data_IF_235157714833
#
_entry.id   IF_235157714833
#
_cell.length_a   1.000
_cell.length_b   1.000
_cell.length_c   1.000
_cell.angle_alpha   90.00
_cell.angle_beta   90.00
_cell.angle_gamma   90.00
#
_symmetry.space_group_name_H-M   'P 1'
#
loop_
_entity.id
_entity.type
_entity.pdbx_description
1 polymer ?
#
# COMPACT_ATOMS: atom_id res chain seq x y z
N UNK A 1 -12.22 -51.77 -11.83
CA UNK A 1 -11.55 -52.61 -13.08
C UNK A 1 -12.26 -52.99 -14.30
N UNK A 2 -13.13 -53.28 -13.86
CA UNK A 2 -13.98 -53.96 -14.94
C UNK A 2 -15.02 -52.91 -16.39
N UNK A 3 -14.52 -51.79 -15.92
CA UNK A 3 -15.16 -50.56 -17.09
C UNK A 3 -14.19 -50.39 -17.71
N UNK A 4 -13.10 -50.74 -17.51
CA UNK A 4 -11.51 -50.40 -18.25
C UNK A 4 -11.71 -51.12 -19.60
N UNK A 5 -11.94 -52.18 -19.77
CA UNK A 5 -11.75 -53.74 -20.51
C UNK A 5 -12.76 -53.38 -21.76
N UNK A 6 -13.66 -52.74 -21.49
CA UNK A 6 -14.81 -52.61 -22.53
C UNK A 6 -14.37 -51.34 -23.40
N UNK A 7 -13.45 -50.98 -23.10
CA UNK A 7 -13.15 -49.83 -24.12
C UNK A 7 -11.94 -49.86 -25.01
N UNK A 8 -11.34 -50.83 -25.32
CA UNK A 8 -10.57 -50.52 -25.95
C UNK A 8 -10.07 -51.88 -27.49
N UNK A 9 -11.60 -51.96 -27.68
CA UNK A 9 -12.17 -52.71 -28.80
C UNK A 9 -12.55 -51.65 -30.08
N UNK A 10 -12.90 -50.45 -30.35
CA UNK A 10 -13.05 -49.41 -31.41
C UNK A 10 -12.12 -48.55 -31.73
N UNK A 11 -11.90 -48.97 -33.31
CA UNK A 11 -10.72 -47.75 -33.99
C UNK A 11 -11.67 -46.45 -34.30
N UNK A 12 -11.16 -45.76 -34.88
CA UNK A 12 -11.25 -44.20 -35.04
C UNK A 12 -11.04 -43.16 -34.27
N UNK A 13 -10.53 -42.13 -34.95
CA UNK A 13 -9.77 -40.72 -34.82
C UNK A 13 -11.28 -40.07 -33.80
N UNK A 14 -12.15 -40.56 -34.05
CA UNK A 14 -13.02 -39.87 -33.33
C UNK A 14 -13.07 -40.16 -31.62
N UNK A 15 -12.25 -40.92 -31.53
CA UNK A 15 -11.79 -41.16 -29.89
C UNK A 15 -11.06 -40.32 -29.42
N UNK A 16 -10.09 -39.39 -29.62
CA UNK A 16 -9.45 -39.33 -29.06
C UNK A 16 -9.55 -37.94 -28.62
N UNK A 17 -10.41 -37.25 -29.02
CA UNK A 17 -11.50 -36.09 -28.95
C UNK A 17 -12.21 -36.60 -27.68
N UNK A 18 -13.00 -37.63 -27.52
CA UNK A 18 -13.34 -38.30 -26.54
C UNK A 18 -13.04 -38.72 -25.44
N UNK A 19 -11.59 -39.06 -25.42
CA UNK A 19 -11.11 -39.58 -24.66
C UNK A 19 -10.22 -38.20 -23.34
N UNK A 20 -9.69 -37.60 -23.98
CA UNK A 20 -9.23 -35.97 -23.76
C UNK A 20 -10.92 -35.18 -23.32
N UNK A 21 -11.63 -35.50 -23.66
CA UNK A 21 -12.59 -34.64 -22.98
C UNK A 21 -13.36 -35.48 -21.47
N UNK A 22 -13.14 -36.77 -21.57
CA UNK A 22 -13.45 -38.13 -20.51
C UNK A 22 -12.26 -37.59 -19.12
N UNK A 23 -11.11 -37.24 -19.94
CA UNK A 23 -10.00 -36.92 -18.87
C UNK A 23 -10.46 -35.52 -18.20
N UNK A 24 -10.46 -34.76 -19.00
CA UNK A 24 -11.14 -33.64 -18.55
C UNK A 24 -11.78 -33.28 -17.99
N UNK A 25 -13.25 -33.97 -17.72
CA UNK A 25 -14.28 -34.60 -17.12
C UNK A 25 -14.17 -34.99 -16.01
N UNK A 26 -12.97 -35.95 -15.65
CA UNK A 26 -12.40 -36.70 -14.78
C UNK A 26 -11.04 -35.88 -14.00
N UNK A 27 -10.86 -35.20 -14.32
CA UNK A 27 -9.71 -34.22 -13.86
C UNK A 27 -10.25 -33.04 -13.46
N UNK A 28 -11.76 -32.55 -14.14
CA UNK A 28 -12.47 -31.28 -13.71
C UNK A 28 -13.01 -31.94 -12.73
N UNK A 29 -13.50 -33.13 -12.50
CA UNK A 29 -14.42 -33.29 -11.42
C UNK A 29 -13.41 -34.36 -10.13
N UNK A 30 -12.54 -34.30 -10.76
CA UNK A 30 -11.01 -34.39 -9.31
C UNK A 30 -10.76 -33.13 -8.72
N UNK A 31 -10.58 -32.03 -9.71
CA UNK A 31 -10.53 -30.98 -9.29
C UNK A 31 -11.65 -30.19 -8.38
N UNK A 32 -13.10 -31.20 -8.40
CA UNK A 32 -13.98 -30.46 -7.70
C UNK A 32 -14.25 -31.15 -6.61
N UNK A 33 -13.44 -32.47 -6.86
CA UNK A 33 -13.72 -33.60 -5.63
C UNK A 33 -12.00 -33.19 -4.37
N UNK A 34 -11.10 -32.45 -5.00
CA UNK A 34 -10.17 -31.58 -4.11
C UNK A 34 -10.17 -30.29 -3.34
N UNK A 35 -11.66 -29.97 -3.47
CA UNK A 35 -12.53 -28.83 -2.55
C UNK A 35 -12.80 -29.90 -1.20
N UNK A 36 -13.19 -31.18 -1.17
CA UNK A 36 -12.92 -32.02 0.18
C UNK A 36 -11.83 -32.25 0.71
N UNK A 37 -11.06 -31.83 0.57
CA UNK A 37 -9.86 -31.97 1.20
C UNK A 37 -9.42 -30.54 1.34
N UNK A 38 -9.76 -30.04 3.36
CA UNK A 38 -8.97 -29.03 3.91
C UNK A 38 -8.19 -28.43 3.70
N UNK A 39 -8.16 -27.57 2.17
CA UNK A 39 -7.30 -26.74 1.69
C UNK A 39 -7.11 -25.33 2.05
N UNK A 40 -7.10 -24.84 3.30
CA UNK A 40 -7.22 -23.16 3.91
C UNK A 40 -7.49 -22.78 2.82
N UNK A 41 -8.05 -21.17 2.70
CA UNK A 41 -8.34 -20.76 1.95
C UNK A 41 -7.62 -19.94 1.93
N UNK A 42 -6.97 -18.99 3.09
CA UNK A 42 -6.51 -18.21 2.78
C UNK A 42 -5.39 -18.27 4.37
N UNK A 43 -3.99 -17.81 3.78
CA UNK A 43 -3.31 -17.21 4.67
C UNK A 43 -3.21 -15.80 5.04
N UNK A 44 -3.24 -15.12 6.03
CA UNK A 44 -3.00 -13.92 6.03
C UNK A 44 -1.22 -13.41 6.66
N UNK A 45 -0.74 -12.92 6.08
CA UNK A 45 0.58 -12.51 6.53
C UNK A 45 0.82 -11.12 6.70
N UNK A 46 1.51 -10.77 8.05
CA UNK A 46 1.58 -9.48 8.94
C UNK A 46 3.32 -9.57 9.52
N UNK A 47 3.87 -8.85 8.58
CA UNK A 47 5.05 -8.57 9.48
C UNK A 47 5.10 -7.15 10.12
N UNK A 48 5.92 -7.36 11.14
CA UNK A 48 5.96 -7.02 12.20
C UNK A 48 7.07 -6.32 12.72
N UNK A 49 7.39 -4.98 13.51
CA UNK A 49 8.47 -4.42 13.99
C UNK A 49 8.13 -3.39 14.66
N UNK A 50 8.27 -3.87 16.10
CA UNK A 50 7.92 -2.67 17.54
C UNK A 50 6.61 -2.50 17.82
N UNK A 51 5.75 -3.38 17.25
CA UNK A 51 4.12 -2.97 17.39
C UNK A 51 3.49 -3.88 18.30
N UNK A 52 3.83 -4.53 19.42
CA UNK A 52 2.92 -5.37 19.88
C UNK A 52 1.62 -4.92 20.27
N UNK A 53 0.97 -3.45 20.69
CA UNK A 53 -0.46 -2.97 21.01
C UNK A 53 -1.37 -3.26 19.53
N UNK A 54 -0.12 -2.64 17.80
CA UNK A 54 -0.98 -3.05 16.34
C UNK A 54 -1.70 -4.53 16.46
N UNK A 55 -0.59 -5.22 16.91
CA UNK A 55 -0.91 -6.54 16.90
C UNK A 55 -2.22 -7.09 17.18
N UNK A 56 -2.05 -6.70 18.80
CA UNK A 56 -3.20 -7.43 19.57
C UNK A 56 -4.92 -6.68 18.74
N UNK A 57 -4.75 -5.31 18.53
CA UNK A 57 -5.75 -5.21 17.89
C UNK A 57 -6.26 -5.45 16.33
N UNK A 58 -5.15 -6.04 15.69
CA UNK A 58 -5.34 -6.46 14.57
C UNK A 58 -6.04 -7.97 14.84
N UNK A 59 -5.26 -8.68 15.86
CA UNK A 59 -5.98 -10.15 16.34
C UNK A 59 -7.46 -9.92 16.57
N UNK A 60 -7.40 -8.74 17.46
CA UNK A 60 -8.96 -9.14 17.89
C UNK A 60 -9.72 -8.78 16.76
N UNK A 61 -9.38 -8.30 15.72
CA UNK A 61 -10.45 -7.98 14.38
C UNK A 61 -10.47 -9.23 14.05
N UNK A 62 -9.37 -10.28 14.00
CA UNK A 62 -9.44 -11.46 13.61
C UNK A 62 -10.52 -11.85 13.87
N UNK A 63 -9.84 -12.52 15.44
CA UNK A 63 -10.98 -12.97 16.15
C UNK A 63 -12.70 -12.79 15.83
N UNK A 64 -12.83 -11.62 15.25
CA UNK A 64 -14.06 -11.18 15.24
C UNK A 64 -14.40 -11.18 13.74
N UNK A 65 -13.60 -12.28 13.19
CA UNK A 65 -14.69 -12.16 11.64
C UNK A 65 -16.03 -13.31 11.51
N UNK A 66 -16.45 -13.27 10.65
CA UNK A 66 -17.46 -14.12 10.54
C UNK A 66 -17.25 -15.53 9.82
N UNK A 67 -16.23 -15.48 8.98
CA UNK A 67 -15.51 -16.41 8.12
C UNK A 67 -14.32 -16.85 8.76
N UNK A 68 -13.82 -18.44 9.38
CA UNK A 68 -13.19 -18.42 10.03
C UNK A 68 -12.03 -19.62 9.31
N UNK A 69 -12.25 -19.41 7.66
CA UNK A 69 -11.04 -20.13 7.06
C UNK A 69 -9.91 -19.68 6.51
N UNK A 70 -8.89 -19.40 7.55
CA UNK A 70 -7.64 -18.56 7.37
C UNK A 70 -7.07 -19.25 8.44
N UNK A 71 -5.29 -18.96 8.37
CA UNK A 71 -4.50 -18.71 9.34
C UNK A 71 -3.97 -17.77 9.50
N UNK A 72 -3.13 -17.25 10.64
CA UNK A 72 -2.54 -15.92 10.58
C UNK A 72 -0.64 -16.31 10.82
N UNK A 73 -0.11 -15.70 10.02
CA UNK A 73 1.16 -15.77 10.09
C UNK A 73 2.40 -14.60 10.63
N UNK A 74 2.69 -14.42 11.58
CA UNK A 74 3.07 -13.10 11.90
C UNK A 74 4.80 -13.37 11.75
N UNK A 75 5.35 -12.47 11.22
CA UNK A 75 6.29 -12.42 11.19
C UNK A 75 6.87 -11.20 12.01
N UNK A 76 7.96 -11.35 12.86
CA UNK A 76 8.50 -10.59 13.66
C UNK A 76 10.17 -9.72 13.22
N UNK A 77 10.27 -8.88 12.52
CA UNK A 77 11.43 -8.63 11.86
C UNK A 77 12.47 -8.07 12.72
N UNK A 78 12.73 -8.65 13.42
CA UNK A 78 13.54 -8.23 14.81
C UNK A 78 13.96 -6.97 15.87
N UNK A 79 12.42 -6.91 16.14
CA UNK A 79 11.93 -6.23 17.12
C UNK A 79 12.42 -6.53 18.11
N UNK A 80 13.09 -5.23 18.90
CA UNK A 80 13.46 -4.90 20.59
C UNK A 80 12.32 -4.96 21.61
N UNK A 81 11.06 -4.69 20.62
CA UNK A 81 9.78 -5.11 21.35
C UNK A 81 9.06 -5.82 20.85
N UNK A 82 9.17 -7.18 21.17
CA UNK A 82 8.14 -8.16 20.28
C UNK A 82 7.06 -8.90 20.31
N UNK A 83 6.08 -8.79 19.83
CA UNK A 83 4.33 -9.46 19.43
C UNK A 83 4.35 -11.01 20.06
N UNK A 84 4.96 -11.67 20.40
CA UNK A 84 5.34 -12.97 21.18
C UNK A 84 3.45 -13.33 22.17
N UNK A 85 4.35 -12.24 23.13
CA UNK A 85 3.30 -12.51 24.38
C UNK A 85 2.22 -12.19 23.77
N UNK A 86 1.90 -11.25 22.85
CA UNK A 86 0.53 -10.92 22.31
C UNK A 86 0.32 -11.98 21.35
N UNK A 87 0.88 -13.08 20.92
CA UNK A 87 0.41 -13.72 20.18
C UNK A 87 0.04 -15.00 21.17
N UNK A 88 1.07 -15.43 21.83
CA UNK A 88 0.42 -16.22 22.80
C UNK A 88 -1.24 -16.31 23.20
N UNK A 89 -1.61 -15.39 23.61
CA UNK A 89 -2.86 -14.79 23.86
C UNK A 89 -4.27 -15.53 22.89
N UNK A 90 -3.62 -15.38 21.73
CA UNK A 90 -4.86 -15.86 21.29
C UNK A 90 -3.96 -17.05 19.99
N UNK A 91 -3.69 -17.97 20.56
CA UNK A 91 -2.66 -18.91 20.17
C UNK A 91 -4.16 -20.38 20.05
N UNK A 92 -4.33 -20.36 21.06
CA UNK A 92 -6.23 -21.13 21.32
C UNK A 92 -7.13 -20.55 20.45
N UNK A 93 -7.56 -19.70 20.06
CA UNK A 93 -8.44 -18.79 19.52
C UNK A 93 -8.01 -18.88 18.05
N UNK A 94 -7.40 -18.90 17.43
CA UNK A 94 -6.43 -18.50 15.88
C UNK A 94 -5.75 -19.76 15.72
N UNK A 95 -5.71 -20.36 14.49
CA UNK A 95 -5.05 -20.80 13.87
C UNK A 95 -3.86 -20.00 13.41
N UNK A 96 -2.85 -20.00 14.55
CA UNK A 96 -1.64 -18.78 14.41
C UNK A 96 -0.47 -19.47 14.85
N UNK A 97 0.33 -18.42 13.96
CA UNK A 97 2.03 -18.96 13.39
C UNK A 97 2.99 -17.78 13.75
N UNK A 98 3.79 -17.60 14.76
CA UNK A 98 4.22 -16.44 15.02
C UNK A 98 6.04 -17.20 15.05
N UNK A 99 6.86 -16.65 13.96
CA UNK A 99 8.17 -16.67 13.76
C UNK A 99 8.62 -15.53 13.80
N UNK A 100 10.08 -15.38 14.39
CA UNK A 100 10.87 -14.45 14.10
C UNK A 100 12.07 -14.33 13.61
N UNK A 101 12.78 -13.54 13.48
CA UNK A 101 13.90 -13.50 12.27
C UNK A 101 14.74 -12.38 12.59
N UNK A 102 15.87 -12.05 11.91
CA UNK A 102 16.61 -10.94 12.18
C UNK A 102 16.07 -9.50 10.93
N UNK A 103 16.10 -8.51 11.46
CA UNK A 103 15.92 -7.75 10.62
C UNK A 103 16.04 -7.16 9.21
N UNK A 104 15.16 -7.45 7.99
CA UNK A 104 15.52 -7.32 6.96
C UNK A 104 14.72 -6.70 5.94
N UNK A 105 13.49 -6.05 7.13
CA UNK A 105 12.38 -5.12 5.81
C UNK A 105 11.07 -5.86 5.54
N UNK A 106 10.35 -4.81 5.55
CA UNK A 106 8.65 -5.49 5.39
C UNK A 106 8.69 -6.57 4.54
N UNK A 107 9.26 -6.29 2.81
CA UNK A 107 8.76 -6.85 1.94
C UNK A 107 9.82 -8.28 2.16
N UNK A 108 10.97 -8.89 2.61
CA UNK A 108 11.46 -9.67 3.01
C UNK A 108 10.69 -10.17 4.19
N UNK A 109 10.42 -9.83 5.36
CA UNK A 109 9.49 -10.60 5.90
C UNK A 109 8.05 -11.29 5.53
N UNK A 110 7.17 -10.21 3.99
CA UNK A 110 6.26 -11.27 3.92
C UNK A 110 6.59 -12.20 3.09
N UNK A 111 8.05 -12.10 2.37
CA UNK A 111 8.24 -13.35 1.61
C UNK A 111 8.73 -14.42 2.42
N UNK A 112 9.21 -14.64 3.67
CA UNK A 112 9.31 -15.22 4.96
C UNK A 112 8.11 -16.02 5.29
N UNK A 113 7.18 -15.01 5.44
CA UNK A 113 5.77 -15.52 6.34
C UNK A 113 5.13 -16.37 4.61
N UNK A 114 4.90 -16.12 3.24
CA UNK A 114 4.85 -16.42 2.44
C UNK A 114 5.15 -17.75 2.02
N UNK A 115 6.32 -18.32 2.03
CA UNK A 115 7.12 -19.45 2.20
C UNK A 115 6.28 -20.33 2.93
N UNK A 116 5.89 -20.04 4.12
CA UNK A 116 4.95 -20.92 4.99
C UNK A 116 3.20 -21.17 5.10
N UNK A 117 2.79 -19.98 4.74
CA UNK A 117 1.69 -20.02 4.02
C UNK A 117 1.12 -21.26 3.63
N UNK A 118 0.53 -21.96 4.19
CA UNK A 118 -0.30 -23.27 3.41
C UNK A 118 -1.93 -22.47 2.89
N UNK A 119 -2.60 -21.39 2.80
CA UNK A 119 -3.36 -21.00 2.02
C UNK A 119 -3.63 -20.96 0.21
N UNK A 120 -4.21 -20.85 -0.19
CA UNK A 120 -4.37 -21.01 -1.57
C UNK A 120 -4.15 -19.77 -1.65
N UNK A 121 -4.53 -18.53 -1.13
CA UNK A 121 -4.82 -16.85 -1.50
C UNK A 121 -3.85 -16.78 -0.65
N UNK A 122 -3.17 -15.60 -0.28
CA UNK A 122 -2.30 -14.53 0.52
C UNK A 122 -3.04 -13.59 1.13
N UNK A 123 -2.96 -13.45 2.13
CA UNK A 123 -3.76 -11.90 2.26
C UNK A 123 -2.59 -11.07 3.02
N UNK A 124 -2.27 -10.21 2.64
CA UNK A 124 -0.91 -9.35 3.27
C UNK A 124 -1.62 -8.46 3.72
N UNK A 125 -1.50 -8.20 4.67
CA UNK A 125 -1.56 -7.08 5.47
C UNK A 125 -0.95 -6.46 6.45
N UNK A 126 -0.73 -5.04 7.08
CA UNK A 126 0.10 -4.44 7.73
C UNK A 126 -0.51 -4.57 9.34
N UNK A 127 0.57 -4.74 10.05
CA UNK A 127 0.27 -4.51 11.74
C UNK A 127 -0.69 -3.25 12.19
N UNK A 128 -0.69 -2.20 11.47
CA UNK A 128 -1.33 -1.06 11.79
C UNK A 128 -2.96 -1.18 11.15
N UNK A 129 -3.45 -2.24 10.80
CA UNK A 129 -4.51 -2.56 10.49
C UNK A 129 -5.33 -2.96 11.07
N UNK A 130 -7.04 -2.47 11.03
CA UNK A 130 -8.20 -3.40 11.83
C UNK A 130 -8.79 -4.15 10.98
N UNK A 131 -9.34 -4.83 10.77
CA UNK A 131 -10.29 -5.60 10.04
C UNK A 131 -11.96 -4.98 9.99
N UNK A 132 -12.80 -4.99 9.02
CA UNK A 132 -14.45 -5.01 9.91
C UNK A 132 -14.85 -6.73 9.70
N UNK A 133 -15.83 -6.90 10.80
CA UNK A 133 -16.31 -8.17 10.89
C UNK A 133 -16.54 -8.88 9.64
N UNK A 134 -16.87 -8.01 8.61
CA UNK A 134 -17.53 -9.12 6.70
C UNK A 134 -16.10 -8.96 6.48
N UNK A 135 -15.01 -8.68 6.65
CA UNK A 135 -13.92 -8.97 5.57
C UNK A 135 -13.32 -9.94 5.01
N UNK A 136 -13.39 -10.96 5.43
CA UNK A 136 -13.08 -12.66 4.78
C UNK A 136 -14.23 -12.93 4.31
N UNK A 137 -15.71 -12.74 4.57
CA UNK A 137 -17.12 -12.67 3.83
C UNK A 137 -16.87 -11.80 2.61
N UNK A 138 -16.22 -10.95 2.67
CA UNK A 138 -16.41 -9.42 1.34
C UNK A 138 -15.36 -10.23 0.32
N UNK A 139 -14.12 -10.49 1.15
CA UNK A 139 -13.07 -11.24 -0.14
C UNK A 139 -13.67 -12.65 -0.95
N UNK A 140 -14.35 -13.26 -0.10
CA UNK A 140 -14.60 -15.05 -0.52
C UNK A 140 -16.03 -14.44 -1.40
N UNK A 141 -17.24 -13.48 -1.16
CA UNK A 141 -18.08 -13.36 -2.32
C UNK A 141 -17.34 -12.59 -3.39
N UNK A 142 -16.63 -12.12 -3.44
CA UNK A 142 -15.63 -11.08 -4.67
C UNK A 142 -14.92 -12.21 -5.70
N UNK A 143 -14.31 -13.17 -4.57
CA UNK A 143 -13.64 -14.12 -5.70
C UNK A 143 -15.08 -15.12 -6.35
N UNK A 144 -15.62 -14.85 -5.59
CA UNK A 144 -16.80 -16.18 -6.25
C UNK A 144 -17.06 -15.71 -7.26
N UNK A 145 -17.57 -14.07 -7.48
CA UNK A 145 -18.30 -13.59 -7.91
C UNK A 145 -17.61 -13.15 -9.58
N UNK A 146 -16.30 -13.11 -9.27
CA UNK A 146 -15.33 -12.86 -10.21
C UNK A 146 -13.97 -13.56 -10.20
N UNK A 147 -13.19 -14.47 -10.14
CA UNK A 147 -11.78 -14.83 -10.28
C UNK A 147 -10.72 -13.91 -10.28
N UNK A 148 -9.81 -13.81 -9.41
CA UNK A 148 -8.76 -12.37 -9.54
C UNK A 148 -7.47 -13.20 -8.79
N UNK A 149 -6.17 -13.16 -9.77
CA UNK A 149 -4.83 -13.41 -8.91
C UNK A 149 -4.35 -12.61 -8.79
N UNK A 150 -4.74 -11.43 -7.81
CA UNK A 150 -4.21 -10.69 -7.24
C UNK A 150 -5.63 -9.52 -7.44
N UNK A 151 -5.72 -9.23 -5.70
CA UNK A 151 -6.49 -7.89 -5.73
C UNK A 151 -6.27 -7.09 -4.53
N UNK A 152 -6.85 -5.95 -4.24
CA UNK A 152 -6.86 -5.39 -3.04
C UNK A 152 -8.13 -4.52 -2.23
N UNK A 153 -8.50 -3.88 -1.43
CA UNK A 153 -9.39 -3.26 -0.73
C UNK A 153 -8.86 -2.05 -0.63
N UNK A 154 -9.63 -0.77 -0.54
CA UNK A 154 -9.85 0.82 0.27
C UNK A 154 -9.07 0.50 1.86
N UNK A 155 -8.78 1.68 1.99
CA UNK A 155 -7.92 1.54 3.80
C UNK A 155 -9.28 3.28 3.80
N UNK A 156 -9.73 2.87 5.09
CA UNK A 156 -10.80 3.86 5.36
C UNK A 156 -10.06 4.46 7.25
N UNK A 157 -10.26 5.84 7.17
CA UNK A 157 -9.86 6.54 8.47
C UNK A 157 -11.10 5.76 9.77
N UNK A 158 -10.51 5.12 10.48
CA UNK A 158 -11.53 4.91 11.64
C UNK A 158 -11.43 6.35 12.73
N UNK A 159 -12.96 6.15 13.30
CA UNK A 159 -13.94 7.17 13.78
C UNK A 159 -13.25 8.08 15.17
N UNK A 160 -11.87 7.28 15.94
CA UNK A 160 -11.79 7.20 16.76
C UNK A 160 -10.45 7.85 16.75
N UNK A 161 -9.80 8.06 15.17
CA UNK A 161 -8.49 9.08 14.46
C UNK A 161 -8.44 10.31 15.45
N UNK A 162 -7.66 10.88 15.71
CA UNK A 162 -7.02 12.14 16.34
C UNK A 162 -7.26 13.11 15.36
N UNK A 163 -7.44 14.01 15.61
CA UNK A 163 -7.34 15.29 14.84
C UNK A 163 -6.32 15.16 13.63
N UNK A 164 -5.50 15.10 14.21
CA UNK A 164 -3.92 15.16 13.95
C UNK A 164 -3.97 13.98 12.37
N UNK A 165 -4.58 12.92 12.74
CA UNK A 165 -4.65 11.75 11.70
C UNK A 165 -5.48 12.08 11.04
N UNK A 166 -6.75 12.72 10.97
CA UNK A 166 -7.99 12.96 10.19
C UNK A 166 -7.48 14.09 9.63
N UNK A 167 -6.36 15.19 9.92
CA UNK A 167 -5.92 16.18 9.07
C UNK A 167 -5.05 15.56 7.85
N UNK A 168 -3.91 14.35 8.21
CA UNK A 168 -2.67 14.08 7.49
C UNK A 168 -3.81 12.73 6.84
N UNK A 169 -4.72 12.48 6.62
CA UNK A 169 -6.02 11.38 6.60
C UNK A 169 -6.37 12.41 4.86
N UNK A 170 -7.14 13.62 4.92
CA UNK A 170 -7.35 14.63 4.33
C UNK A 170 -6.22 15.03 3.32
N UNK A 171 -4.79 15.26 3.85
CA UNK A 171 -3.90 15.38 2.33
C UNK A 171 -3.51 14.12 1.98
N UNK A 172 -3.62 13.43 2.51
CA UNK A 172 -3.42 11.75 1.63
C UNK A 172 -4.33 11.67 0.80
N UNK A 173 -5.84 12.64 0.66
CA UNK A 173 -6.51 11.51 -0.14
C UNK A 173 -7.45 12.79 -1.06
N UNK A 174 -7.26 14.35 -0.53
CA UNK A 174 -7.85 15.09 -1.31
C UNK A 174 -7.26 15.47 -2.94
N UNK A 175 -7.99 15.92 -3.52
CA UNK A 175 -7.67 16.07 -4.93
C UNK A 175 -6.69 17.28 -5.22
N UNK A 176 -6.91 18.30 -4.26
CA UNK A 176 -6.18 19.97 -3.63
C UNK A 176 -4.60 19.17 -3.32
N UNK A 177 -4.33 17.92 -3.30
CA UNK A 177 -2.89 17.68 -2.37
C UNK A 177 -2.47 16.34 -3.39
N UNK A 178 -3.57 15.50 -3.63
CA UNK A 178 -3.01 14.14 -4.91
C UNK A 178 -3.69 14.14 -5.94
N UNK A 179 -4.37 15.44 -6.26
CA UNK A 179 -5.00 15.09 -7.92
C UNK A 179 -5.93 14.27 -7.81
N UNK A 180 -6.19 13.58 -7.32
CA UNK A 180 -7.57 12.54 -7.59
C UNK A 180 -7.09 10.92 -7.58
N UNK A 181 -5.19 11.24 -7.31
CA UNK A 181 -4.95 9.67 -7.81
C UNK A 181 -5.60 8.87 -6.69
N UNK A 182 -5.64 9.23 -5.07
CA UNK A 182 -6.13 8.96 -4.14
C UNK A 182 -7.72 9.36 -3.61
N UNK A 183 -8.39 8.09 -2.89
CA UNK A 183 -9.76 8.57 -2.75
C UNK A 183 -10.74 8.77 -3.91
N UNK A 184 -10.16 8.63 -4.71
CA UNK A 184 -11.61 9.00 -6.27
C UNK A 184 -12.30 7.60 -6.44
N UNK A 185 -13.59 7.64 -6.28
CA UNK A 185 -14.56 7.05 -6.76
C UNK A 185 -14.82 6.48 -8.41
N UNK A 186 -13.84 7.42 -9.28
CA UNK A 186 -13.53 7.17 -10.14
C UNK A 186 -12.17 5.87 -10.29
N UNK A 187 -12.83 4.55 -11.92
CA UNK A 187 -12.34 3.44 -12.08
C UNK A 187 -10.94 4.03 -12.89
N UNK A 188 -9.61 3.89 -12.12
CA UNK A 188 -7.92 3.93 -12.44
C UNK A 188 -8.63 2.37 -13.93
N UNK A 189 -8.00 2.84 -14.63
CA UNK A 189 -7.51 1.82 -15.71
C UNK A 189 -6.92 0.63 -14.92
N UNK A 190 -6.03 0.82 -14.22
CA UNK A 190 -5.43 -0.33 -13.14
C UNK A 190 -5.31 0.16 -11.90
N UNK A 191 -6.06 -0.71 -11.29
CA UNK A 191 -5.88 -0.58 -9.73
C UNK A 191 -4.62 -1.65 -8.86
N UNK A 192 -3.64 -0.59 -8.40
CA UNK A 192 -2.62 -1.03 -8.15
C UNK A 192 -2.66 -1.76 -6.44
N UNK A 193 -2.72 -3.22 -6.08
CA UNK A 193 -2.47 -3.47 -4.91
C UNK A 193 -1.84 -2.54 -4.21
N UNK A 194 -2.31 -2.44 -2.91
CA UNK A 194 -0.58 -2.03 -1.68
C UNK A 194 -0.57 -2.89 -0.75
N UNK A 195 0.36 -3.07 -0.21
CA UNK A 195 0.82 -3.99 0.92
C UNK A 195 -0.07 -4.35 2.40
N UNK A 196 -0.50 -2.98 2.79
CA UNK A 196 -1.41 -2.77 3.78
C UNK A 196 -2.65 -3.48 3.70
N UNK A 197 -3.31 -3.91 2.14
CA UNK A 197 -4.31 -4.64 2.28
C UNK A 197 -4.48 -5.43 0.85
N UNK A 198 -3.76 -6.30 0.37
CA UNK A 198 -3.52 -7.34 -0.90
C UNK A 198 -3.38 -8.51 -0.89
N UNK A 199 -4.34 -9.15 -1.52
CA UNK A 199 -4.75 -10.43 -1.75
C UNK A 199 -4.22 -10.82 -3.17
N UNK A 200 -3.33 -12.18 -3.15
CA UNK A 200 -2.72 -12.89 -4.41
C UNK A 200 -3.19 -14.17 -3.79
N UNK A 201 -3.22 -15.10 -4.97
CA UNK A 201 -2.73 -16.62 -5.14
C UNK A 201 -1.47 -16.87 -4.63
N UNK A 202 -1.43 -17.92 -3.88
CA UNK A 202 -0.05 -18.21 -3.54
C UNK A 202 0.60 -18.80 -4.77
N UNK A 203 0.51 -19.06 -5.73
CA UNK A 203 0.81 -19.54 -7.01
C UNK A 203 1.77 -18.63 -7.85
N UNK A 204 0.66 -17.47 -8.08
CA UNK A 204 1.30 -16.27 -8.68
C UNK A 204 2.27 -15.58 -7.94
N UNK A 205 2.29 -15.84 -6.46
CA UNK A 205 2.86 -14.89 -6.06
C UNK A 205 4.53 -15.60 -5.72
N UNK A 206 4.46 -16.95 -5.68
CA UNK A 206 5.76 -18.03 -5.84
C UNK A 206 6.13 -17.36 -7.52
N UNK A 207 5.23 -17.42 -8.49
CA UNK A 207 5.91 -17.37 -10.04
C UNK A 207 6.96 -16.13 -10.19
N UNK A 208 6.00 -15.30 -10.21
CA UNK A 208 6.52 -13.71 -9.58
C UNK A 208 7.82 -13.42 -8.78
N UNK A 209 8.09 -14.74 -8.19
CA UNK A 209 9.10 -14.46 -6.75
C UNK A 209 9.20 -13.13 -5.61
N UNK A 210 8.02 -13.02 -5.12
CA UNK A 210 7.13 -12.42 -4.10
C UNK A 210 7.93 -10.43 -3.67
N UNK A 211 8.19 -9.88 -3.16
CA UNK A 211 8.72 -9.10 -2.95
C UNK A 211 10.32 -8.96 -3.15
N UNK A 212 10.62 -8.04 -3.98
CA UNK A 212 11.82 -7.28 -4.22
C UNK A 212 12.63 -6.95 -3.03
N UNK A 213 13.76 -6.84 -3.38
CA UNK A 213 15.12 -6.11 -2.01
C UNK A 213 14.82 -4.49 -2.62
N UNK A 214 13.96 -3.86 -2.08
CA UNK A 214 13.80 -2.46 -2.72
C UNK A 214 13.61 -1.99 -1.16
N UNK A 215 14.04 -0.76 -0.95
CA UNK A 215 14.07 0.06 0.45
C UNK A 215 12.64 1.00 0.47
N UNK A 216 12.44 1.29 -0.71
CA UNK A 216 11.04 1.79 -0.79
C UNK A 216 10.37 1.73 -1.93
N UNK A 217 9.18 0.89 -2.12
CA UNK A 217 8.09 0.96 -2.95
C UNK A 217 7.91 -0.39 -3.74
N UNK A 218 8.47 -1.47 -2.60
CA UNK A 218 8.60 -2.75 -3.12
C UNK A 218 6.97 -3.19 -3.31
N UNK A 219 6.24 -2.89 -2.75
CA UNK A 219 4.86 -2.81 -3.00
C UNK A 219 4.02 -2.43 -4.48
N UNK A 220 4.47 -1.28 -5.10
CA UNK A 220 4.20 -0.83 -6.52
C UNK A 220 5.38 -1.77 -7.45
N UNK A 221 6.41 -2.05 -6.99
CA UNK A 221 7.20 -2.58 -7.89
C UNK A 221 6.31 -4.06 -8.15
N UNK A 222 6.38 -4.85 -6.97
CA UNK A 222 5.51 -6.06 -7.16
C UNK A 222 4.06 -6.13 -7.74
N UNK A 223 2.81 -4.94 -7.90
CA UNK A 223 1.90 -5.09 -8.49
C UNK A 223 2.58 -4.10 -9.77
N UNK A 224 3.41 -3.74 -10.59
CA UNK A 224 3.92 -3.72 -11.44
C UNK A 224 4.16 -5.19 -12.29
N UNK A 225 5.05 -5.89 -11.60
CA UNK A 225 5.58 -7.09 -11.96
C UNK A 225 4.24 -7.72 -12.34
N UNK A 226 3.31 -8.04 -11.59
CA UNK A 226 1.58 -8.50 -11.28
C UNK A 226 1.16 -8.32 -13.27
N UNK A 227 1.29 -7.02 -13.11
CA UNK A 227 0.33 -6.48 -14.77
C UNK A 227 1.14 -6.77 -15.84
N UNK A 228 2.98 -6.96 -15.75
CA UNK A 228 4.03 -7.43 -16.70
C UNK A 228 3.61 -8.63 -16.94
N UNK A 229 2.87 -9.63 -15.91
CA UNK A 229 2.85 -11.16 -16.20
C UNK A 229 1.26 -11.35 -16.62
N UNK A 230 1.09 -10.52 -17.24
CA UNK A 230 -0.82 -10.30 -17.72
C UNK A 230 -1.58 -10.63 -16.90
N UNK A 231 -1.82 -10.60 -15.01
CA UNK A 231 -2.05 -11.33 -14.38
C UNK A 231 -3.71 -10.36 -14.03
N UNK A 232 -4.76 -11.15 -13.95
CA UNK A 232 -5.78 -10.31 -13.37
C UNK A 232 -5.93 -9.78 -11.89
N UNK A 233 -5.65 -8.72 -12.27
CA UNK A 233 -5.99 -7.44 -10.43
C UNK A 233 -7.21 -7.12 -10.44
N UNK A 234 -7.81 -6.97 -9.71
CA UNK A 234 -9.11 -6.27 -9.02
C UNK A 234 -8.76 -5.39 -8.10
N UNK A 235 -9.69 -4.40 -7.65
CA UNK A 235 -10.52 -3.92 -6.44
C UNK A 235 -11.44 -4.86 -6.25
N UNK A 236 -11.71 -4.98 -4.97
CA UNK A 236 -12.52 -5.34 -4.07
C UNK A 236 -13.29 -4.18 -3.11
N UNK A 237 -14.14 -3.90 -3.39
CA UNK A 237 -14.40 -2.33 -2.70
C UNK A 237 -15.01 -2.34 -1.32
N UNK A 238 -15.67 -3.64 -1.27
CA UNK A 238 -15.69 -4.10 0.06
C UNK A 238 -15.18 -4.67 1.20
N UNK A 239 -13.79 -5.12 0.37
CA UNK A 239 -12.65 -5.55 1.63
C UNK A 239 -11.59 -4.35 1.96
N UNK A 240 -12.42 -3.59 2.42
CA UNK A 240 -12.02 -2.43 2.84
C UNK A 240 -11.51 -2.58 4.38
N UNK A 241 -9.65 -1.98 4.70
CA UNK A 241 -9.59 -1.80 6.21
C UNK A 241 -9.50 -0.36 6.84
N UNK A 242 -9.40 -0.41 8.19
CA UNK A 242 -9.04 0.65 8.87
C UNK A 242 -7.36 0.29 9.13
N UNK A 243 -7.21 1.23 8.43
CA UNK A 243 -5.69 1.40 8.20
C UNK A 243 -5.32 2.82 9.23
N UNK A 244 -4.20 2.49 10.50
CA UNK A 244 -3.77 3.79 11.58
C UNK A 244 -3.14 4.72 10.77
N UNK A 245 -3.60 5.97 10.36
CA UNK A 245 -2.16 6.76 10.06
C UNK A 245 -1.21 6.98 11.45
N UNK A 246 -0.41 8.03 10.45
CA UNK A 246 0.76 8.38 11.32
C UNK A 246 0.31 9.71 12.40
N UNK A 247 0.60 9.14 13.75
CA UNK A 247 0.14 10.10 15.06
C UNK A 247 0.77 11.62 15.29
N UNK A 248 1.60 11.48 14.49
CA UNK A 248 2.01 12.91 13.86
C UNK A 248 2.83 13.54 13.17
N UNK A 249 3.23 14.84 12.66
CA UNK A 249 3.45 15.55 11.49
C UNK A 249 5.02 15.04 10.87
N UNK A 250 5.78 14.51 11.93
CA UNK A 250 7.45 14.68 11.73
C UNK A 250 7.76 13.24 11.31
N UNK A 251 6.53 11.89 11.36
CA UNK A 251 6.51 10.63 10.98
C UNK A 251 5.91 10.62 9.62
N UNK A 252 4.96 11.71 9.62
CA UNK A 252 4.42 11.87 8.16
C UNK A 252 5.00 12.55 7.18
N UNK A 253 6.00 13.55 7.34
CA UNK A 253 7.18 14.15 6.91
C UNK A 253 8.22 12.47 6.29
N UNK A 254 8.21 11.43 6.92
CA UNK A 254 9.48 10.99 6.91
C UNK A 254 9.07 9.87 6.03
N UNK A 255 7.25 9.63 6.20
CA UNK A 255 6.48 8.70 4.84
C UNK A 255 6.56 9.29 3.76
N UNK A 256 6.34 10.32 3.21
CA UNK A 256 5.63 11.26 2.07
C UNK A 256 7.24 11.59 1.54
N UNK A 257 8.54 11.33 2.68
CA UNK A 257 9.59 11.94 2.49
C UNK A 257 10.17 10.48 0.97
N UNK A 258 9.68 9.48 1.92
CA UNK A 258 10.41 7.70 1.33
C UNK A 258 9.48 7.99 -0.12
N UNK A 259 8.64 8.17 0.18
CA UNK A 259 7.11 8.14 -0.93
C UNK A 259 8.11 8.54 -2.12
N UNK A 260 8.37 9.96 -1.99
CA UNK A 260 9.27 10.73 -3.37
C UNK A 260 10.42 10.26 -3.66
N UNK A 261 10.95 9.61 -3.04
CA UNK A 261 12.94 8.29 -3.19
C UNK A 261 12.00 7.46 -3.66
N UNK A 262 11.21 6.84 -2.94
CA UNK A 262 10.45 5.11 -3.96
C UNK A 262 10.02 5.84 -5.74
N UNK A 263 9.81 6.46 -5.65
CA UNK A 263 9.27 7.15 -7.29
C UNK A 263 10.22 7.17 -8.02
N UNK A 264 11.36 7.94 -7.60
CA UNK A 264 12.71 7.80 -8.46
C UNK A 264 13.15 6.50 -8.03
N UNK A 265 13.29 5.03 -7.79
CA UNK A 265 13.90 3.87 -7.85
C UNK A 265 12.96 3.77 -8.79
N UNK A 266 11.59 4.01 -8.56
CA UNK A 266 10.46 2.93 -9.31
C UNK A 266 10.90 3.41 -11.07
N UNK A 267 11.14 4.82 -11.09
CA UNK A 267 11.95 4.97 -12.53
C UNK A 267 12.93 4.47 -13.26
N UNK A 268 13.87 4.48 -12.57
CA UNK A 268 15.05 3.81 -12.93
C UNK A 268 14.83 2.38 -12.99
N UNK A 269 14.04 1.47 -12.52
CA UNK A 269 13.59 0.46 -13.05
C UNK A 269 12.64 -0.22 -14.21
N UNK A 270 11.54 1.13 -13.74
CA UNK A 270 10.62 1.30 -14.90
C UNK A 270 10.28 2.71 -15.57
N UNK A 271 11.11 3.56 -16.17
CA UNK A 271 10.98 4.81 -16.77
C UNK A 271 9.56 5.06 -17.04
N UNK A 272 8.60 3.78 -17.41
CA UNK A 272 7.33 4.10 -18.13
C UNK A 272 6.61 4.46 -16.61
N UNK A 273 6.62 4.12 -15.99
CA UNK A 273 6.01 4.53 -14.42
C UNK A 273 5.65 5.67 -14.06
N UNK A 274 6.47 6.72 -14.23
CA UNK A 274 6.98 8.23 -14.11
C UNK A 274 5.71 8.44 -15.13
N UNK A 275 4.49 9.24 -14.09
CA UNK A 275 3.51 10.01 -15.37
C UNK A 275 3.74 11.99 -14.57
N UNK A 276 3.75 12.63 -15.21
CA UNK A 276 3.57 14.08 -14.75
C UNK A 276 3.02 14.47 -13.54
N UNK A 277 1.77 13.52 -13.12
CA UNK A 277 1.25 14.00 -11.70
C UNK A 277 1.99 13.66 -10.68
N UNK A 278 3.01 12.77 -10.93
CA UNK A 278 4.15 12.50 -9.63
C UNK A 278 5.53 13.71 -10.00
N UNK A 279 5.20 14.35 -10.64
CA UNK A 279 6.16 15.57 -10.86
C UNK A 279 5.59 16.69 -9.87
N UNK A 280 4.59 16.66 -9.81
CA UNK A 280 3.34 17.92 -9.33
C UNK A 280 4.08 18.35 -7.83
N UNK A 281 4.12 16.98 -6.84
CA UNK A 281 4.66 17.54 -5.54
C UNK A 281 6.11 18.41 -5.75
N UNK A 282 7.24 17.78 -6.30
CA UNK A 282 8.01 18.70 -7.12
C UNK A 282 8.01 20.08 -7.47
N UNK A 283 7.18 20.64 -8.16
CA UNK A 283 7.19 21.50 -8.86
C UNK A 283 6.18 22.45 -7.49
N UNK A 284 5.48 21.59 -7.21
CA UNK A 284 5.05 22.76 -5.77
C UNK A 284 5.70 22.97 -4.72
N UNK A 285 7.14 21.91 -4.37
CA UNK A 285 7.99 22.35 -3.76
C UNK A 285 9.07 23.58 -3.87
N UNK A 286 9.27 23.55 -5.38
CA UNK A 286 10.63 24.42 -5.89
C UNK A 286 9.64 25.43 -6.16
N UNK A 287 8.16 25.94 -6.47
CA UNK A 287 7.17 26.86 -6.34
C UNK A 287 7.26 27.36 -4.99
N UNK A 288 7.12 26.81 -3.96
CA UNK A 288 7.14 27.57 -2.80
C UNK A 288 8.28 27.69 -2.08
N UNK A 289 9.54 27.31 -2.36
CA UNK A 289 10.83 27.69 -2.04
C UNK A 289 11.19 28.92 -3.23
N UNK A 290 10.75 29.49 -4.22
CA UNK A 290 10.82 30.53 -4.97
C UNK A 290 9.77 31.82 -4.23
N UNK A 291 8.30 31.46 -4.08
CA UNK A 291 8.01 32.42 -3.46
C UNK A 291 8.01 32.87 -2.01
N UNK A 292 8.75 31.67 -1.06
CA UNK A 292 9.49 32.17 0.19
C UNK A 292 10.36 32.94 -0.22
N UNK A 293 11.40 33.03 -1.52
CA UNK A 293 12.66 33.63 -1.42
C UNK A 293 11.72 35.22 -2.11
N UNK A 294 10.90 35.08 -2.65
CA UNK A 294 10.48 36.33 -3.22
C UNK A 294 9.63 37.23 -1.90
N UNK A 295 9.28 36.76 -0.57
CA UNK A 295 8.94 37.61 0.50
C UNK A 295 10.40 37.66 0.98
N UNK A 296 11.30 37.31 1.05
CA UNK A 296 12.66 37.64 1.99
C UNK A 296 13.48 38.58 1.06
N UNK A 297 13.51 38.53 -0.01
CA UNK A 297 14.00 39.71 -1.14
C UNK A 297 13.02 40.78 -1.11
N UNK A 298 11.65 41.19 -1.01
CA UNK A 298 10.86 41.89 -0.53
C UNK A 298 11.08 42.62 1.02
N UNK A 299 11.53 41.62 1.34
CA UNK A 299 11.77 41.94 2.90
C UNK A 299 12.92 42.86 2.60
N UNK A 300 13.97 41.99 2.44
CA UNK A 300 15.48 42.89 2.25
C UNK A 300 15.31 44.31 1.75
N UNK A 301 14.67 44.41 0.09
CA UNK A 301 14.10 46.19 -0.26
C UNK A 301 13.32 46.81 0.86
N UNK A 302 12.26 46.26 1.46
CA UNK A 302 12.29 47.09 2.38
C UNK A 302 12.92 48.08 3.29
N UNK A 303 14.44 47.35 3.62
CA UNK A 303 15.85 47.82 4.06
C UNK A 303 15.87 49.27 3.60
N UNK A 304 15.68 49.50 2.37
CA UNK A 304 15.71 50.51 1.29
C UNK A 304 14.73 51.72 0.94
N UNK A 305 14.32 53.10 2.07
CA UNK A 305 13.53 53.96 1.68
C UNK A 305 13.10 54.30 0.15
N UNK A 306 14.03 54.14 -0.72
CA UNK A 306 14.39 54.56 -2.13
C UNK A 306 12.93 53.41 -2.77
N UNK A 307 12.98 52.02 -2.25
CA UNK A 307 12.79 51.15 -2.59
C UNK A 307 11.53 50.42 -2.49
N UNK A 308 11.18 50.70 -1.37
CA UNK A 308 10.42 50.12 -0.34
C UNK A 308 8.96 49.70 -0.92
N UNK A 309 8.31 50.68 -1.89
CA UNK A 309 7.29 49.74 -2.49
C UNK A 309 6.83 48.72 -3.19
N UNK A 310 8.62 48.04 -4.18
CA UNK A 310 8.82 46.63 -4.87
C UNK A 310 8.95 45.98 -3.80
N UNK A 311 9.74 46.50 -2.67
CA UNK A 311 9.76 45.25 -1.52
C UNK A 311 7.84 45.26 -1.12
N UNK A 312 7.12 45.76 -1.15
CA UNK A 312 5.99 45.14 -0.52
C UNK A 312 4.93 44.78 -2.03
N UNK A 313 5.37 44.66 -3.21
CA UNK A 313 4.82 43.84 -4.38
C UNK A 313 5.73 42.41 -4.11
N UNK A 314 6.72 42.68 -4.10
CA UNK A 314 7.46 41.24 -3.65
C UNK A 314 7.06 40.32 -2.58
N UNK A 315 6.85 41.01 -1.84
CA UNK A 315 6.34 40.29 -0.16
C UNK A 315 4.32 40.16 -0.52
N UNK A 316 3.89 40.49 -1.18
CA UNK A 316 2.30 39.98 -1.48
C UNK A 316 2.21 39.12 -3.02
N UNK A 317 3.42 39.35 -3.39
CA UNK A 317 3.65 38.38 -4.95
C UNK A 317 3.91 36.73 -3.98
N UNK A 318 4.99 36.73 -3.01
CA UNK A 318 4.75 35.62 -2.33
C UNK A 318 3.91 35.10 -1.78
N UNK A 319 3.21 35.78 -0.86
CA UNK A 319 2.54 35.33 0.12
C UNK A 319 1.32 35.15 0.02
N UNK A 320 0.41 35.98 -1.49
CA UNK A 320 -0.86 35.72 -1.52
C UNK A 320 -1.24 34.11 -2.38
N UNK A 321 -0.25 33.56 -3.07
CA UNK A 321 -0.45 32.76 -3.39
C UNK A 321 -0.22 31.16 -2.27
N UNK A 322 0.04 31.55 -1.44
CA UNK A 322 0.36 30.85 -0.33
C UNK A 322 -0.53 30.91 1.03
N UNK A 323 -0.81 31.73 0.71
CA UNK A 323 -2.22 32.62 1.88
C UNK A 323 -3.85 31.28 1.03
N UNK A 324 -3.78 31.88 -0.61
CA UNK A 324 -4.68 31.13 -1.21
C UNK A 324 -4.83 30.12 -1.04
N UNK A 325 -3.65 29.32 -0.93
CA UNK A 325 -3.73 27.45 -0.82
C UNK A 325 -4.11 26.90 0.07
N UNK A 326 -3.68 27.85 1.08
CA UNK A 326 -3.87 27.35 2.76
C UNK A 326 -5.41 27.47 3.18
N UNK A 327 -6.30 28.73 2.80
CA UNK A 327 -7.73 28.86 2.62
C UNK A 327 -8.15 27.91 1.99
N UNK A 328 -7.87 27.53 0.90
CA UNK A 328 -8.63 26.24 -0.15
C UNK A 328 -8.33 24.94 0.46
N UNK A 329 -7.77 24.69 1.31
CA UNK A 329 -7.47 23.73 2.34
C UNK A 329 -8.09 23.57 3.39
N UNK A 330 -8.14 24.74 4.81
CA UNK A 330 -8.52 24.81 5.15
C UNK A 330 -10.55 24.79 5.47
N UNK A 331 -10.94 25.30 3.92
CA UNK A 331 -12.50 25.61 3.96
C UNK A 331 -12.21 24.22 3.78
N UNK A 332 -11.91 23.47 2.34
CA UNK A 332 -12.10 21.88 1.86
C UNK A 332 -12.46 20.89 2.99
N UNK A 333 -11.03 20.83 4.11
CA UNK A 333 -10.95 20.09 4.90
C UNK A 333 -12.09 20.71 5.95
N UNK A 334 -12.42 21.60 6.51
CA UNK A 334 -13.35 21.93 7.25
C UNK A 334 -14.85 21.46 7.21
N UNK A 335 -15.21 21.47 5.88
CA UNK A 335 -16.38 20.88 5.01
C UNK A 335 -16.27 19.41 5.14
N UNK A 336 -15.66 18.77 4.91
CA UNK A 336 -15.25 17.54 4.48
C UNK A 336 -15.24 16.87 6.25
N UNK A 337 -14.72 17.38 7.20
CA UNK A 337 -14.34 17.10 8.69
C UNK A 337 -15.78 17.50 9.66
N UNK A 338 -16.32 18.64 9.27
CA UNK A 338 -17.08 18.93 10.23
C UNK A 338 -16.31 20.23 11.59
N UNK A 339 -14.66 19.98 11.72
CA UNK A 339 -14.34 20.60 11.80
C UNK A 339 -13.48 21.82 11.77
N UNK A 340 -13.86 22.82 12.03
CA UNK A 340 -12.07 24.11 11.68
C UNK A 340 -10.91 23.88 12.60
N UNK A 341 -10.66 23.20 13.63
CA UNK A 341 -9.47 22.87 14.33
C UNK A 341 -8.54 21.90 13.42
N UNK A 342 -9.67 20.25 12.69
CA UNK A 342 -8.67 19.51 11.75
C UNK A 342 -8.65 20.20 10.57
N UNK A 343 -9.48 21.76 10.01
CA UNK A 343 -9.21 22.45 8.49
C UNK A 343 -7.62 23.22 8.52
N UNK A 344 -7.75 24.02 10.29
CA UNK A 344 -6.21 24.44 10.41
C UNK A 344 -4.79 23.06 10.14
N UNK A 345 -5.37 22.44 10.84
CA UNK A 345 -3.92 21.17 11.18
C UNK A 345 -4.02 20.77 9.58
N UNK A 346 -4.76 20.59 8.68
CA UNK A 346 -4.71 20.34 7.84
C UNK A 346 -3.83 20.97 6.62
N UNK A 347 -3.77 22.45 6.68
CA UNK A 347 -3.07 22.97 6.05
C UNK A 347 -1.44 22.53 6.16
N UNK A 348 -0.95 22.42 7.82
CA UNK A 348 0.21 21.59 7.56
C UNK A 348 0.51 20.77 6.95
N UNK A 349 -0.77 19.32 7.31
CA UNK A 349 -0.52 18.15 6.46
C UNK A 349 -0.48 18.10 5.43
N UNK A 350 -1.18 19.26 4.73
CA UNK A 350 -0.91 19.89 3.11
C UNK A 350 0.39 19.96 2.44
N UNK A 351 1.01 20.74 3.09
CA UNK A 351 2.35 21.30 3.41
C UNK A 351 3.14 20.00 2.79
N UNK A 352 3.34 19.41 4.23
CA UNK A 352 3.96 18.32 4.39
C UNK A 352 3.80 16.98 3.22
N UNK A 353 2.86 16.80 3.11
CA UNK A 353 2.57 16.24 1.71
C UNK A 353 3.22 15.87 0.69
N UNK A 354 2.97 17.57 0.26
CA UNK A 354 3.59 17.68 -1.34
C UNK A 354 5.19 18.29 -0.82
N UNK A 355 5.65 19.41 -0.18
CA UNK A 355 7.24 19.58 0.08
C UNK A 355 7.72 18.18 0.17
N UNK A 356 7.68 17.20 1.24
CA UNK A 356 8.10 15.91 2.13
C UNK A 356 8.39 15.29 0.91
N UNK A 357 7.40 14.96 0.00
CA UNK A 357 7.52 13.87 -1.08
C UNK A 357 8.56 14.85 -2.32
N UNK A 358 8.11 16.04 -2.52
CA UNK A 358 8.86 16.49 -3.42
C UNK A 358 10.60 16.91 -3.25
N UNK A 359 10.77 17.08 -2.11
CA UNK A 359 12.01 16.96 -1.65
C UNK A 359 12.65 15.62 -1.41
N UNK A 360 12.13 14.58 -1.27
CA UNK A 360 12.57 13.32 -1.38
C UNK A 360 12.92 12.88 -2.93
N UNK A 361 11.60 13.34 -3.88
CA UNK A 361 12.08 12.99 -5.18
C UNK A 361 13.49 14.09 -5.87
N UNK A 362 13.19 15.15 -5.20
CA UNK A 362 14.63 15.93 -5.73
C UNK A 362 16.20 15.05 -5.58
N UNK A 363 15.98 15.28 -3.79
CA UNK A 363 16.97 13.97 -3.43
C UNK A 363 17.26 13.09 -3.65
N UNK A 364 16.33 11.84 -4.32
CA UNK A 364 16.96 10.62 -4.91
C UNK A 364 17.00 11.14 -6.08
N UNK A 365 16.55 12.26 -7.39
CA UNK A 365 16.67 12.28 -8.70
C UNK A 365 18.77 12.91 -8.98
N UNK A 366 18.91 13.68 -7.55
CA UNK A 366 20.17 14.05 -7.70
C UNK A 366 21.38 13.09 -7.33
N UNK A 367 20.93 12.03 -6.76
CA UNK A 367 21.88 10.86 -6.13
C UNK A 367 21.99 9.88 -7.28
N UNK A 368 20.30 9.91 -7.95
CA UNK A 368 20.38 8.50 -8.69
C UNK A 368 20.35 8.65 -9.69
N UNK A 369 20.34 9.73 -10.48
CA UNK A 369 20.07 10.12 -11.81
C UNK A 369 21.44 11.23 -12.13
N UNK A 370 22.08 11.76 -11.73
CA UNK A 370 22.96 13.16 -11.36
C UNK A 370 24.21 12.67 -11.11
N UNK A 371 24.37 12.32 -9.71
CA UNK A 371 25.46 11.43 -9.16
C UNK A 371 25.58 9.59 -9.87
N UNK A 372 24.77 9.28 -10.40
CA UNK A 372 24.68 8.03 -10.97
C UNK A 372 24.71 6.98 -9.53
N UNK A 373 24.63 6.85 -8.50
CA UNK A 373 24.49 6.13 -7.01
C UNK A 373 23.70 5.16 -7.72
N UNK A 374 24.00 3.79 -7.22
CA UNK A 374 22.87 2.49 -7.14
C UNK A 374 21.98 2.60 -5.69
N UNK A 375 21.29 2.40 -5.49
CA UNK A 375 19.89 2.24 -4.38
C UNK A 375 20.64 2.31 -2.99
N UNK A 376 21.04 0.97 -3.02
CA UNK A 376 22.22 0.75 -1.78
C UNK A 376 22.85 1.40 -0.92
N UNK A 377 23.50 2.53 -1.91
CA UNK A 377 24.73 3.20 -1.83
C UNK A 377 24.35 4.35 -1.67
N UNK A 378 23.12 5.08 -2.33
CA UNK A 378 22.58 6.53 -1.87
C UNK A 378 21.44 6.38 -0.86
N UNK A 379 21.47 4.83 -0.64
CA UNK A 379 20.50 4.73 0.91
C UNK A 379 21.03 3.78 2.21
N UNK A 380 22.13 3.72 1.91
CA UNK A 380 22.81 2.81 3.01
C UNK A 380 22.23 2.67 4.59
N UNK A 381 21.89 3.62 4.91
CA UNK A 381 21.59 3.65 6.15
C UNK A 381 20.32 3.34 6.36
N UNK A 382 19.28 3.41 5.53
CA UNK A 382 17.88 2.94 5.62
C UNK A 382 17.58 1.62 5.33
N UNK A 383 18.74 0.92 4.60
CA UNK A 383 18.50 -0.36 4.90
C UNK A 383 18.66 -1.36 6.28
N UNK A 384 18.13 -2.32 6.10
CA UNK A 384 18.24 -2.89 7.48
C UNK A 384 19.22 -4.00 7.58
N UNK A 385 20.30 -3.65 8.62
CA UNK A 385 21.60 -4.44 8.99
C UNK A 385 21.31 -5.55 8.94
#
# INVERSE_FOLDING_TARGET
LDVLCYFIHAKGREKECYFERIIYQITCHSRTKCYLCNIMKYSIIVPVFNRPDEVEELLESLLSQEEKDFEVVIVEDGSQIPCKEVCDKYADKLDLHYYSKENSGPGQSRNYGAERAKGEYLLILDSDVVLPKGYIRAVSEELKREPADAFGGPDCAHESFTDTQKAISYSMTSFFTTGGIRGGKKKLDKFYPRSFNMGIRRDVYQELGGFSKMRFGEDIDFSIRIFKAGKRCRLFPEAWVWHKRRTDFRKFWKQVYNSGIARINLYKKYPESLKLVHLLPMVFTVGTALLVLMILFGLFLQLFPIINVFGSVFIMMGLMPLVLYSVIICVDSTMQNNSLKIGLLSIEAAFIQLTGYGCGFISAWWKRCVCGMDEFSAYEKNFYK
#
